data_IF_084177068520
#
_entry.id   IF_084177068520
#
_cell.length_a   1.000
_cell.length_b   1.000
_cell.length_c   1.000
_cell.angle_alpha   90.00
_cell.angle_beta   90.00
_cell.angle_gamma   90.00
#
_symmetry.space_group_name_H-M   'P 1'
#
loop_
_entity.id
_entity.type
_entity.pdbx_description
1 polymer ?
#
# COMPACT_ATOMS: atom_id res chain seq x y z
N UNK A 1 -36.73 -9.47 3.43
CA UNK A 1 -35.51 -10.03 2.56
C UNK A 1 -35.37 -11.27 3.41
N UNK A 2 -34.98 -12.17 2.30
CA UNK A 2 -34.71 -14.16 3.06
C UNK A 2 -33.30 -13.25 4.09
N UNK A 3 -33.60 -14.17 5.19
CA UNK A 3 -32.17 -14.37 5.84
C UNK A 3 -30.93 -15.48 4.79
N UNK A 4 -30.41 -15.42 5.35
CA UNK A 4 -29.09 -16.81 4.73
C UNK A 4 -28.93 -17.48 5.79
N UNK A 5 -29.58 -19.15 6.00
CA UNK A 5 -28.85 -19.57 6.96
C UNK A 5 -27.76 -20.00 7.06
N UNK A 6 -27.12 -19.58 8.25
CA UNK A 6 -25.57 -20.01 8.50
C UNK A 6 -24.73 -21.50 8.94
N UNK A 7 -26.22 -22.43 9.80
CA UNK A 7 -25.99 -23.69 9.55
C UNK A 7 -25.91 -24.68 8.93
N UNK A 8 -26.17 -24.23 7.58
CA UNK A 8 -26.23 -24.91 6.53
C UNK A 8 -25.25 -25.73 6.17
N UNK A 9 -24.28 -26.85 6.35
CA UNK A 9 -22.78 -27.77 5.92
C UNK A 9 -22.98 -27.58 4.75
N UNK A 10 -23.73 -27.90 3.54
CA UNK A 10 -23.98 -28.16 2.43
C UNK A 10 -23.57 -26.39 1.49
N UNK A 11 -23.24 -25.31 2.65
CA UNK A 11 -23.05 -23.94 2.09
C UNK A 11 -22.00 -23.53 1.39
N UNK A 12 -21.85 -23.27 -0.09
CA UNK A 12 -20.48 -23.00 -0.77
C UNK A 12 -20.27 -21.43 -0.30
N UNK A 13 -19.04 -21.05 -0.58
CA UNK A 13 -18.78 -19.55 -0.74
C UNK A 13 -19.48 -18.40 -1.75
N UNK A 14 -19.78 -17.43 -1.49
CA UNK A 14 -20.10 -16.51 -2.07
C UNK A 14 -19.49 -16.66 -3.09
N UNK A 15 -20.05 -16.98 -4.90
CA UNK A 15 -19.43 -15.91 -6.09
C UNK A 15 -18.49 -14.88 -6.12
N UNK A 16 -18.96 -14.15 -5.42
CA UNK A 16 -18.08 -12.90 -5.20
C UNK A 16 -17.12 -13.13 -4.15
N UNK A 17 -16.80 -13.78 -3.48
CA UNK A 17 -15.69 -13.99 -2.88
C UNK A 17 -15.88 -13.00 -1.30
N UNK A 18 -17.20 -12.64 -1.56
CA UNK A 18 -17.48 -11.54 -0.11
C UNK A 18 -18.71 -12.01 0.67
N UNK A 19 -18.19 -12.40 1.53
CA UNK A 19 -19.10 -12.63 3.05
C UNK A 19 -19.69 -11.95 3.98
N UNK A 20 -21.06 -11.55 4.14
CA UNK A 20 -21.54 -10.20 4.43
C UNK A 20 -22.20 -11.21 5.72
N UNK A 21 -21.92 -10.57 7.09
CA UNK A 21 -22.30 -11.33 8.38
C UNK A 21 -23.40 -9.96 9.09
N UNK A 22 -24.20 -10.60 9.60
CA UNK A 22 -25.51 -9.96 9.78
C UNK A 22 -26.16 -10.34 11.20
N UNK A 23 -25.91 -9.60 12.68
CA UNK A 23 -26.80 -10.40 13.87
C UNK A 23 -28.32 -10.10 13.61
N UNK A 24 -28.79 -10.60 14.40
CA UNK A 24 -30.38 -10.41 14.46
C UNK A 24 -30.57 -9.01 14.89
N UNK A 25 -31.79 -8.20 14.62
CA UNK A 25 -32.67 -7.24 14.88
C UNK A 25 -32.61 -7.06 16.32
N UNK A 26 -33.30 -7.99 16.74
CA UNK A 26 -34.10 -8.35 17.99
C UNK A 26 -32.74 -8.56 19.66
N UNK A 27 -32.15 -9.57 18.91
CA UNK A 27 -30.75 -9.72 19.49
C UNK A 27 -29.34 -8.33 19.50
N UNK A 28 -29.56 -7.56 18.50
CA UNK A 28 -28.75 -6.85 18.59
C UNK A 28 -29.01 -5.24 19.12
N UNK A 29 -30.30 -4.78 19.05
CA UNK A 29 -30.92 -4.40 19.80
C UNK A 29 -31.28 -4.51 21.55
N UNK A 30 -31.26 -5.85 21.95
CA UNK A 30 -31.08 -5.89 23.32
C UNK A 30 -30.18 -5.76 23.66
N UNK A 31 -28.54 -5.59 22.64
CA UNK A 31 -27.57 -6.11 23.29
C UNK A 31 -26.89 -4.35 23.77
N UNK A 32 -26.45 -4.69 25.01
CA UNK A 32 -25.94 -3.24 25.51
C UNK A 32 -24.83 -2.33 25.22
N UNK A 33 -24.19 -2.98 24.55
CA UNK A 33 -22.99 -2.75 23.50
C UNK A 33 -23.75 -1.75 22.14
N UNK A 34 -24.94 -2.04 21.95
CA UNK A 34 -25.83 -1.40 20.86
C UNK A 34 -25.06 0.14 20.25
N UNK A 35 -25.17 0.74 21.08
CA UNK A 35 -24.87 2.40 21.26
C UNK A 35 -23.55 2.55 21.07
N UNK A 36 -22.53 1.89 21.36
CA UNK A 36 -21.07 1.87 21.03
C UNK A 36 -20.77 0.89 19.43
N UNK A 37 -21.07 0.18 19.50
CA UNK A 37 -20.66 -0.70 17.95
C UNK A 37 -21.58 -0.63 16.79
N UNK A 38 -22.61 0.14 17.01
CA UNK A 38 -23.48 0.24 15.67
C UNK A 38 -24.65 1.74 15.84
N UNK A 39 -24.21 2.55 16.69
CA UNK A 39 -25.10 3.96 16.91
C UNK A 39 -26.63 4.10 16.04
N UNK A 40 -25.82 4.11 14.92
CA UNK A 40 -27.17 4.69 13.55
C UNK A 40 -27.54 3.52 12.91
N UNK A 41 -27.23 2.35 13.22
CA UNK A 41 -27.49 1.21 12.30
C UNK A 41 -28.53 0.46 13.50
N UNK A 42 -29.74 -0.33 12.86
CA UNK A 42 -30.61 -1.19 13.42
C UNK A 42 -30.41 -2.21 14.10
N UNK A 43 -29.09 -2.78 13.15
CA UNK A 43 -28.58 -4.37 13.53
C UNK A 43 -27.00 -3.87 13.37
N UNK A 44 -25.76 -4.59 13.91
CA UNK A 44 -24.52 -4.70 13.15
C UNK A 44 -24.57 -5.48 12.24
N UNK A 45 -23.21 -5.06 11.21
CA UNK A 45 -23.75 -6.28 9.82
C UNK A 45 -21.51 -5.65 9.55
N UNK A 46 -21.44 -6.78 9.11
CA UNK A 46 -19.56 -7.48 9.20
C UNK A 46 -19.61 -7.65 7.67
N UNK A 47 -18.97 -7.07 6.78
CA UNK A 47 -18.49 -7.79 5.19
C UNK A 47 -17.01 -7.92 5.70
N UNK A 48 -16.70 -9.24 5.67
CA UNK A 48 -15.42 -10.19 5.08
C UNK A 48 -15.34 -10.27 3.76
N UNK A 49 -14.17 -10.21 3.81
CA UNK A 49 -13.58 -10.95 1.92
C UNK A 49 -12.21 -12.13 2.40
N UNK A 50 -12.71 -12.74 1.18
CA UNK A 50 -11.30 -14.34 1.23
C UNK A 50 -10.59 -13.98 2.27
N UNK A 51 -9.19 -12.84 1.75
CA UNK A 51 -8.37 -12.55 1.71
C UNK A 51 -8.12 -11.29 3.09
N UNK A 52 -9.37 -11.21 4.61
CA UNK A 52 -9.24 -10.06 5.31
C UNK A 52 -8.47 -10.28 6.54
N UNK A 53 -7.97 -11.71 6.26
CA UNK A 53 -6.91 -11.62 7.51
C UNK A 53 -5.56 -10.97 7.37
N UNK A 54 -5.40 -11.25 5.46
CA UNK A 54 -4.20 -10.55 5.12
C UNK A 54 -4.24 -9.27 5.20
N UNK A 55 -5.30 -8.36 5.12
CA UNK A 55 -5.93 -7.14 4.98
C UNK A 55 -5.50 -6.54 6.85
N UNK A 56 -6.06 -7.52 7.73
CA UNK A 56 -5.98 -7.05 8.85
C UNK A 56 -4.24 -7.11 9.38
N UNK A 57 -3.73 -7.71 8.44
CA UNK A 57 -2.17 -7.34 9.00
C UNK A 57 -1.54 -6.46 8.20
N UNK A 58 -2.15 -5.88 7.51
CA UNK A 58 -1.61 -4.62 6.55
C UNK A 58 -1.88 -3.41 7.32
N UNK A 59 -3.36 -3.13 7.54
CA UNK A 59 -3.96 -2.59 8.80
C UNK A 59 -3.20 -2.16 10.31
N UNK A 60 -2.52 -3.69 10.75
CA UNK A 60 -2.60 -3.38 11.86
C UNK A 60 -0.82 -2.99 11.83
N UNK A 61 -0.07 -3.21 10.72
CA UNK A 61 1.05 -2.88 9.91
C UNK A 61 1.07 -1.08 9.71
N UNK A 62 0.20 -0.76 9.70
CA UNK A 62 0.04 0.85 8.70
C UNK A 62 0.16 1.40 10.20
N UNK A 63 -0.57 0.91 11.54
CA UNK A 63 -0.45 1.52 12.79
C UNK A 63 0.47 2.07 13.74
N UNK A 64 1.78 0.99 13.10
CA UNK A 64 3.07 1.34 13.78
C UNK A 64 3.69 2.70 13.11
N UNK A 65 4.64 3.09 14.03
CA UNK A 65 5.71 3.79 13.89
C UNK A 65 6.36 4.01 12.72
N UNK A 66 6.47 2.66 12.73
CA UNK A 66 8.19 1.97 12.03
C UNK A 66 7.42 2.14 10.05
N UNK A 67 6.20 2.05 10.26
CA UNK A 67 5.32 2.32 8.89
C UNK A 67 5.17 3.31 8.50
N UNK A 68 5.38 4.71 9.33
CA UNK A 68 5.22 5.92 8.97
C UNK A 68 6.49 6.49 8.39
N UNK A 69 7.65 6.09 9.32
CA UNK A 69 9.13 5.65 8.54
C UNK A 69 9.48 5.36 7.45
N UNK A 70 8.78 4.24 7.00
CA UNK A 70 8.73 3.42 5.65
C UNK A 70 7.95 4.21 4.93
N UNK A 71 6.59 4.58 5.19
CA UNK A 71 6.44 5.41 4.32
C UNK A 71 7.03 7.24 3.48
N UNK A 72 7.88 7.49 4.70
CA UNK A 72 8.49 9.12 4.61
C UNK A 72 10.18 8.49 3.70
N UNK A 73 10.18 7.34 3.96
CA UNK A 73 11.83 6.71 3.14
C UNK A 73 11.38 6.58 1.56
N UNK A 74 9.86 5.48 1.41
CA UNK A 74 9.78 5.67 0.16
C UNK A 74 9.49 6.55 -0.55
N UNK A 75 9.44 7.56 -0.57
CA UNK A 75 8.82 8.81 -0.82
C UNK A 75 9.99 9.44 -1.76
N UNK A 76 11.74 9.38 -1.23
CA UNK A 76 12.60 9.11 -1.40
C UNK A 76 13.07 8.39 -2.50
N UNK A 77 12.59 6.91 -2.13
CA UNK A 77 13.40 6.19 -3.69
C UNK A 77 11.90 6.22 -4.93
N UNK A 78 10.88 6.78 -4.59
CA UNK A 78 9.97 7.03 -5.79
C UNK A 78 10.39 7.87 -6.39
N UNK A 79 10.89 8.99 -5.97
CA UNK A 79 11.64 10.37 -6.53
C UNK A 79 12.82 9.50 -7.19
N UNK A 80 13.32 8.94 -6.85
CA UNK A 80 15.17 8.49 -7.73
C UNK A 80 14.28 7.96 -8.99
N UNK A 81 13.30 6.82 -8.53
CA UNK A 81 12.65 6.14 -9.91
C UNK A 81 12.59 7.35 -10.99
N UNK A 82 10.92 8.31 -10.05
CA UNK A 82 10.44 9.48 -11.81
C UNK A 82 11.87 10.04 -12.22
N UNK A 83 12.80 10.04 -11.18
CA UNK A 83 14.20 11.24 -11.81
C UNK A 83 14.71 10.53 -13.22
N UNK A 84 15.09 8.93 -12.68
CA UNK A 84 15.70 7.96 -13.77
C UNK A 84 15.09 7.93 -14.84
N UNK A 85 13.30 7.87 -14.85
CA UNK A 85 12.95 8.49 -15.81
C UNK A 85 13.36 9.36 -16.79
N UNK A 86 12.80 10.20 -16.28
CA UNK A 86 11.99 12.06 -16.64
C UNK A 86 13.61 12.30 -16.98
N UNK A 87 14.63 12.16 -16.57
CA UNK A 87 15.80 13.42 -16.23
C UNK A 87 17.10 12.07 -16.79
N UNK A 88 17.47 11.12 -16.87
CA UNK A 88 18.13 10.44 -17.94
C UNK A 88 17.17 8.87 -18.72
N UNK A 89 16.00 9.45 -18.97
CA UNK A 89 15.42 8.70 -20.24
C UNK A 89 15.03 7.70 -20.01
N UNK A 90 14.99 7.07 -19.01
CA UNK A 90 14.89 5.34 -18.72
C UNK A 90 13.62 4.81 -18.70
N UNK A 91 12.84 5.25 -19.09
CA UNK A 91 11.50 4.96 -20.17
C UNK A 91 11.19 3.96 -20.72
N UNK A 92 12.10 2.89 -21.16
CA UNK A 92 12.35 1.91 -21.38
C UNK A 92 13.76 0.84 -21.22
N UNK A 93 14.13 -0.31 -21.29
CA UNK A 93 14.95 -0.88 -21.30
C UNK A 93 15.46 -1.37 -23.20
N UNK A 94 16.86 -1.33 -23.46
CA UNK A 94 17.21 -1.47 -24.38
C UNK A 94 17.26 -2.64 -24.90
N UNK A 95 18.33 -3.57 -23.83
CA UNK A 95 18.15 -4.79 -23.82
C UNK A 95 17.62 -5.56 -22.95
N UNK A 96 17.46 -6.76 -23.31
CA UNK A 96 16.13 -8.30 -23.22
C UNK A 96 16.93 -9.13 -21.65
N UNK A 97 16.05 -9.65 -21.48
CA UNK A 97 16.78 -10.43 -20.19
C UNK A 97 16.78 -9.80 -18.84
N UNK A 98 16.53 -10.90 -17.76
CA UNK A 98 17.06 -9.82 -16.01
C UNK A 98 18.51 -9.24 -16.25
N UNK A 99 19.71 -9.95 -17.09
CA UNK A 99 21.22 -9.85 -17.07
C UNK A 99 21.30 -8.12 -17.71
N UNK A 100 20.00 -8.34 -18.76
CA UNK A 100 20.62 -6.62 -20.12
C UNK A 100 20.02 -5.60 -18.87
N UNK A 101 18.72 -5.94 -18.00
CA UNK A 101 17.93 -5.55 -17.17
C UNK A 101 18.97 -4.96 -16.04
N UNK A 102 19.59 -5.91 -15.80
CA UNK A 102 20.32 -5.54 -14.47
C UNK A 102 21.41 -4.01 -14.71
N UNK A 103 21.93 -4.41 -16.13
CA UNK A 103 23.25 -3.52 -16.32
C UNK A 103 22.66 -2.57 -16.99
N UNK A 104 21.93 -2.22 -17.49
CA UNK A 104 21.00 -0.72 -17.91
C UNK A 104 20.82 -0.29 -16.72
N UNK A 105 20.10 -0.61 -15.86
CA UNK A 105 19.70 -0.11 -14.42
C UNK A 105 20.71 0.10 -13.48
N UNK A 106 22.05 -0.49 -13.19
CA UNK A 106 23.35 0.03 -12.65
C UNK A 106 24.33 1.18 -13.19
N UNK A 107 23.87 1.49 -14.51
CA UNK A 107 24.74 2.80 -14.74
C UNK A 107 23.40 3.47 -14.95
N UNK A 108 22.25 3.71 -15.37
CA UNK A 108 21.43 4.76 -14.60
C UNK A 108 21.78 4.58 -13.24
N UNK A 109 21.83 3.64 -12.61
CA UNK A 109 21.97 3.90 -11.00
C UNK A 109 23.07 5.16 -10.97
N UNK A 110 23.90 4.50 -11.44
CA UNK A 110 25.88 4.97 -10.94
C UNK A 110 25.63 6.86 -11.47
N UNK A 111 24.95 6.94 -12.82
CA UNK A 111 24.61 8.29 -13.33
C UNK A 111 23.99 9.27 -12.59
N UNK A 112 22.76 8.94 -11.76
CA UNK A 112 21.80 9.16 -10.69
C UNK A 112 22.80 9.38 -9.22
N UNK A 113 23.16 8.51 -9.24
CA UNK A 113 24.63 9.11 -7.64
C UNK A 113 25.52 9.63 -8.15
N UNK A 114 26.41 9.90 -9.12
CA UNK A 114 26.98 10.54 -9.56
C UNK A 114 26.74 12.01 -9.24
N UNK A 115 25.33 12.17 -10.35
CA UNK A 115 24.70 13.74 -10.40
C UNK A 115 24.31 14.03 -8.91
N UNK A 116 23.92 13.31 -8.10
CA UNK A 116 23.66 13.43 -6.32
C UNK A 116 24.74 14.08 -6.11
N UNK A 117 25.78 12.89 -5.90
CA UNK A 117 27.38 13.54 -5.17
C UNK A 117 27.65 14.90 -5.76
N UNK A 118 27.66 15.36 -7.07
CA UNK A 118 28.20 16.70 -7.53
C UNK A 118 27.12 17.77 -7.41
N UNK A 119 25.93 17.50 -6.38
CA UNK A 119 25.10 18.76 -5.92
C UNK A 119 25.73 18.87 -4.46
N UNK A 120 26.22 17.96 -3.63
CA UNK A 120 26.60 17.87 -2.58
C UNK A 120 28.08 18.47 -2.75
N UNK A 121 28.93 18.68 -3.20
CA UNK A 121 30.00 19.77 -3.18
C UNK A 121 29.64 20.73 -3.78
N UNK A 122 30.22 21.87 -3.13
CA UNK A 122 29.55 23.42 -3.45
C UNK A 122 30.17 23.61 -5.47
N UNK A 123 29.96 23.90 -5.68
CA UNK A 123 30.81 24.82 -7.25
C UNK A 123 32.01 25.34 -6.97
N UNK A 124 33.04 24.91 -7.54
CA UNK A 124 34.07 26.00 -7.54
C UNK A 124 33.84 27.32 -7.80
N UNK A 125 34.01 28.10 -6.18
CA UNK A 125 33.79 29.44 -6.28
C UNK A 125 34.95 30.19 -7.61
N UNK A 126 34.36 30.50 -8.68
CA UNK A 126 35.35 31.61 -9.47
C UNK A 126 35.91 32.66 -9.00
N UNK A 127 37.06 32.67 -8.69
CA UNK A 127 37.19 33.78 -7.71
C UNK A 127 37.12 35.24 -8.25
N UNK A 128 36.55 35.95 -7.44
CA UNK A 128 36.08 37.41 -8.15
C UNK A 128 37.30 37.88 -8.40
N UNK A 129 37.54 38.70 -10.18
CA UNK A 129 38.20 39.33 -10.26
C UNK A 129 37.81 40.79 -10.04
N UNK A 130 39.37 41.14 -9.38
CA UNK A 130 38.99 42.47 -8.68
C UNK A 130 38.93 43.15 -9.60
#
# INVERSE_FOLDING_TARGET
QFRRNYSDPKRGPTSTGRAKYRALKLTCQACPSKAKCCPNADARSITREEHENARQVARDISKTKQYEISMKLRKKVEMLFAHLKRILGLGRLRLRGPCGANDEFLLAATAQNLRKLAKIFPAPQKPRTA
#
